data_IF_454053915806
#
_entry.id   IF_454053915806
#
_cell.length_a   1.000
_cell.length_b   1.000
_cell.length_c   1.000
_cell.angle_alpha   90.00
_cell.angle_beta   90.00
_cell.angle_gamma   90.00
#
_symmetry.space_group_name_H-M   'P 1'
#
loop_
_entity.id
_entity.type
_entity.pdbx_description
1 polymer ?
#
# COMPACT_ATOMS: atom_id res chain seq x y z
N UNK A 1 -41.80 -68.75 -30.14
CA UNK A 1 -42.33 -68.15 -29.22
C UNK A 1 -41.56 -67.49 -28.31
N UNK A 2 -40.84 -66.99 -28.25
CA UNK A 2 -39.33 -66.60 -27.96
C UNK A 2 -39.48 -65.04 -27.74
N UNK A 3 -39.43 -64.05 -27.02
CA UNK A 3 -39.69 -62.49 -27.26
C UNK A 3 -37.73 -62.41 -26.70
N UNK A 4 -37.37 -61.85 -27.51
CA UNK A 4 -36.16 -61.47 -27.39
C UNK A 4 -35.53 -59.78 -26.80
N UNK A 5 -35.64 -59.81 -25.64
CA UNK A 5 -35.47 -58.16 -24.99
C UNK A 5 -34.09 -57.48 -25.03
N UNK A 6 -33.48 -56.68 -25.73
CA UNK A 6 -32.45 -56.36 -25.88
C UNK A 6 -32.98 -54.76 -24.76
N UNK A 7 -31.67 -55.16 -23.90
CA UNK A 7 -30.51 -53.92 -23.14
C UNK A 7 -30.29 -52.90 -23.99
N UNK A 8 -31.35 -51.98 -23.92
CA UNK A 8 -30.21 -50.44 -24.19
C UNK A 8 -29.58 -49.94 -23.67
N UNK A 9 -27.95 -50.40 -23.45
CA UNK A 9 -27.00 -49.37 -22.83
C UNK A 9 -27.17 -48.02 -22.72
N UNK A 10 -27.06 -47.45 -21.41
CA UNK A 10 -27.14 -45.63 -21.13
C UNK A 10 -25.44 -45.10 -21.09
N UNK A 11 -25.13 -44.88 -22.44
CA UNK A 11 -23.88 -44.41 -22.51
C UNK A 11 -24.02 -43.23 -21.77
N UNK A 12 -22.95 -42.95 -20.77
CA UNK A 12 -22.34 -42.08 -19.71
C UNK A 12 -22.28 -40.68 -20.28
N UNK A 13 -22.71 -39.49 -20.09
CA UNK A 13 -22.20 -38.55 -20.85
C UNK A 13 -21.01 -38.22 -20.79
N UNK A 14 -19.98 -38.03 -21.82
CA UNK A 14 -18.78 -37.13 -21.53
C UNK A 14 -18.64 -35.83 -20.97
N UNK A 15 -17.90 -36.43 -19.88
CA UNK A 15 -16.86 -35.19 -19.29
C UNK A 15 -16.89 -33.92 -19.96
N UNK A 16 -17.31 -33.06 -20.20
CA UNK A 16 -16.60 -31.62 -20.94
C UNK A 16 -16.07 -31.29 -20.10
N UNK A 17 -14.64 -30.78 -20.59
CA UNK A 17 -13.45 -30.18 -19.81
C UNK A 17 -13.78 -28.53 -19.25
N UNK A 18 -13.85 -28.52 -17.93
CA UNK A 18 -13.88 -27.58 -17.33
C UNK A 18 -13.39 -26.16 -17.88
N UNK A 19 -14.23 -25.68 -18.65
CA UNK A 19 -13.73 -24.36 -19.15
C UNK A 19 -12.76 -23.67 -18.28
N UNK A 20 -11.63 -23.08 -18.67
CA UNK A 20 -11.04 -21.83 -17.75
C UNK A 20 -12.08 -20.55 -17.44
N UNK A 21 -12.60 -20.18 -16.48
CA UNK A 21 -13.14 -19.51 -16.37
C UNK A 21 -13.00 -17.86 -16.41
N UNK A 22 -13.62 -16.93 -16.60
CA UNK A 22 -13.19 -15.66 -16.94
C UNK A 22 -11.71 -15.67 -16.44
N UNK A 23 -10.29 -15.45 -17.30
CA UNK A 23 -9.67 -14.95 -16.26
C UNK A 23 -9.85 -13.37 -15.67
N UNK A 24 -9.75 -12.98 -14.47
CA UNK A 24 -10.21 -12.10 -13.74
C UNK A 24 -8.96 -11.05 -14.46
N UNK A 25 -9.85 -9.97 -15.40
CA UNK A 25 -8.86 -9.08 -16.15
C UNK A 25 -8.44 -8.36 -14.53
N UNK A 26 -7.08 -7.84 -14.74
CA UNK A 26 -6.20 -6.61 -14.14
C UNK A 26 -7.00 -5.57 -14.49
N UNK A 27 -7.04 -4.98 -13.18
CA UNK A 27 -8.13 -3.92 -13.34
C UNK A 27 -7.47 -2.39 -13.30
N UNK A 28 -5.98 -2.78 -13.48
CA UNK A 28 -4.85 -1.56 -13.70
C UNK A 28 -5.29 -1.61 -15.54
N UNK A 29 -4.50 -2.38 -15.83
CA UNK A 29 -4.69 -2.84 -17.68
C UNK A 29 -6.43 -2.39 -17.67
N UNK A 30 -7.06 -2.81 -17.16
CA UNK A 30 -9.02 -1.95 -17.72
C UNK A 30 -8.92 -0.77 -18.05
N UNK A 31 -8.36 -0.15 -16.77
CA UNK A 31 -8.89 1.54 -16.21
C UNK A 31 -7.81 2.01 -17.70
N UNK A 32 -6.42 1.81 -17.57
CA UNK A 32 -5.55 2.43 -18.46
C UNK A 32 -5.77 2.14 -20.09
N UNK A 33 -6.78 0.97 -20.27
CA UNK A 33 -7.10 0.46 -21.49
C UNK A 33 -8.55 1.58 -22.15
N UNK A 34 -9.23 2.05 -20.56
CA UNK A 34 -10.46 3.02 -20.83
C UNK A 34 -10.27 4.31 -21.09
N UNK A 35 -8.79 4.87 -20.70
CA UNK A 35 -8.16 6.00 -20.55
C UNK A 35 -7.82 6.39 -21.85
N UNK A 36 -8.92 7.31 -22.52
CA UNK A 36 -7.95 7.99 -23.25
C UNK A 36 -7.08 9.13 -23.74
N UNK A 37 -6.87 10.28 -22.44
CA UNK A 37 -5.97 10.77 -21.93
C UNK A 37 -6.37 12.32 -22.23
N UNK A 38 -8.03 12.46 -22.47
CA UNK A 38 -8.52 13.32 -22.93
C UNK A 38 -9.84 13.72 -21.91
N UNK A 39 -10.63 12.66 -21.44
CA UNK A 39 -11.84 12.91 -20.28
C UNK A 39 -11.58 12.51 -18.55
N UNK A 40 -11.39 13.28 -18.14
CA UNK A 40 -11.31 13.59 -16.94
C UNK A 40 -11.96 12.54 -16.37
N UNK A 41 -13.31 12.85 -16.32
CA UNK A 41 -14.25 11.82 -15.92
C UNK A 41 -14.91 10.81 -16.71
N UNK A 42 -15.17 9.48 -16.86
CA UNK A 42 -15.73 8.34 -17.62
C UNK A 42 -16.72 7.80 -16.90
N UNK A 43 -17.36 7.04 -17.71
CA UNK A 43 -18.33 5.82 -17.14
C UNK A 43 -17.83 4.69 -18.03
N UNK A 44 -16.96 3.65 -17.18
CA UNK A 44 -16.71 2.25 -17.69
C UNK A 44 -17.19 1.45 -18.55
N UNK A 45 -17.21 0.39 -18.79
CA UNK A 45 -18.23 -0.54 -19.93
C UNK A 45 -18.52 -1.61 -18.23
N UNK A 46 -18.24 -1.59 -17.48
CA UNK A 46 -18.58 -2.11 -15.90
C UNK A 46 -19.50 -0.83 -14.98
N UNK A 47 -19.82 0.21 -15.69
CA UNK A 47 -20.83 0.97 -14.71
C UNK A 47 -20.39 1.73 -13.86
N UNK A 48 -18.89 1.69 -13.50
CA UNK A 48 -17.97 2.91 -12.31
C UNK A 48 -17.98 3.70 -13.00
N UNK A 49 -17.68 4.99 -12.65
CA UNK A 49 -17.51 6.03 -13.20
C UNK A 49 -15.74 6.02 -12.35
N UNK A 50 -15.24 6.58 -13.60
CA UNK A 50 -13.89 6.87 -13.25
C UNK A 50 -13.26 8.23 -13.47
N UNK A 51 -12.63 8.17 -12.56
CA UNK A 51 -11.74 9.99 -12.42
C UNK A 51 -10.19 9.86 -12.40
N UNK A 52 -10.08 10.55 -13.59
CA UNK A 52 -8.28 10.80 -13.79
C UNK A 52 -8.30 12.35 -13.80
N UNK A 53 -8.86 13.14 -14.41
CA UNK A 53 -8.49 14.50 -13.72
C UNK A 53 -8.17 15.27 -12.52
N UNK A 54 -7.35 16.00 -12.45
CA UNK A 54 -6.46 16.68 -11.33
C UNK A 54 -7.58 16.75 -10.44
N UNK A 55 -8.66 18.06 -11.22
CA UNK A 55 -9.60 18.57 -10.48
C UNK A 55 -10.71 18.06 -9.78
N UNK A 56 -11.25 17.11 -11.10
CA UNK A 56 -12.40 16.44 -10.20
C UNK A 56 -11.98 15.34 -9.47
N UNK A 57 -10.80 14.90 -9.63
CA UNK A 57 -10.18 13.70 -7.72
C UNK A 57 -9.91 14.69 -6.64
N UNK A 58 -9.29 15.74 -6.52
CA UNK A 58 -9.72 16.98 -5.81
C UNK A 58 -10.77 17.41 -4.92
N UNK A 59 -11.59 16.72 -6.13
CA UNK A 59 -13.19 17.54 -5.75
C UNK A 59 -13.98 16.20 -4.85
N UNK A 60 -13.92 15.21 -5.47
CA UNK A 60 -14.03 13.94 -5.01
C UNK A 60 -13.35 13.63 -3.57
N UNK A 61 -11.97 13.47 -3.78
CA UNK A 61 -11.25 13.20 -2.38
C UNK A 61 -11.27 14.43 -1.16
N UNK A 62 -11.63 15.95 -1.48
CA UNK A 62 -11.72 16.62 -0.66
C UNK A 62 -12.77 16.42 0.07
N UNK A 63 -13.79 16.38 -0.94
CA UNK A 63 -15.13 16.37 -0.20
C UNK A 63 -15.80 17.53 0.72
N UNK A 64 -15.44 18.85 0.04
CA UNK A 64 -15.88 19.92 1.01
C UNK A 64 -17.17 20.23 1.28
N UNK A 65 -18.12 19.90 0.43
CA UNK A 65 -19.75 19.79 -0.10
C UNK A 65 -20.29 18.67 0.68
N UNK A 66 -19.47 17.52 1.47
CA UNK A 66 -20.53 16.36 1.64
C UNK A 66 -21.06 15.47 0.57
N UNK A 67 -20.38 16.22 -0.80
CA UNK A 67 -20.82 15.18 -2.18
C UNK A 67 -20.48 14.39 -2.37
N UNK A 68 -19.64 13.37 -1.50
CA UNK A 68 -19.65 12.01 -1.22
C UNK A 68 -19.94 10.92 0.08
N UNK A 69 -20.32 10.38 0.23
CA UNK A 69 -20.31 9.56 1.34
C UNK A 69 -18.76 9.41 2.45
N UNK A 70 -18.69 9.99 3.15
CA UNK A 70 -17.69 9.87 4.19
C UNK A 70 -17.30 8.82 4.70
N UNK A 71 -15.89 8.22 3.99
CA UNK A 71 -15.63 6.90 4.21
C UNK A 71 -13.54 6.67 4.59
N UNK A 72 -13.85 6.23 5.96
CA UNK A 72 -12.61 6.06 6.47
C UNK A 72 -12.00 4.43 6.09
N UNK A 73 -11.59 4.54 4.94
CA UNK A 73 -10.51 3.08 4.10
C UNK A 73 -9.39 3.09 5.29
N UNK A 74 -8.81 3.90 6.06
CA UNK A 74 -8.10 3.19 6.64
C UNK A 74 -8.52 2.86 8.44
N UNK A 75 -9.66 3.23 8.94
CA UNK A 75 -10.49 2.98 10.06
C UNK A 75 -11.16 2.27 9.85
N UNK A 76 -11.70 1.65 8.67
CA UNK A 76 -12.82 0.69 8.49
C UNK A 76 -12.75 -0.83 8.96
N UNK A 77 -13.54 -0.71 10.04
CA UNK A 77 -13.30 -2.27 10.53
C UNK A 77 -14.93 -2.95 10.13
N UNK A 78 -14.42 -4.42 10.97
CA UNK A 78 -15.90 -5.51 10.43
C UNK A 78 -17.05 -4.63 10.71
N UNK A 79 -16.81 -4.31 11.74
CA UNK A 79 -18.66 -2.89 12.53
C UNK A 79 -19.00 -2.09 11.37
N UNK A 80 -17.88 -1.27 10.87
CA UNK A 80 -18.19 -0.11 9.84
C UNK A 80 -17.04 0.78 10.40
N UNK A 81 -16.94 2.22 10.23
CA UNK A 81 -16.27 2.92 10.45
C UNK A 81 -15.51 3.03 11.91
N UNK A 82 -14.41 3.18 12.35
CA UNK A 82 -14.48 3.04 13.72
C UNK A 82 -13.73 4.37 14.25
N UNK A 83 -14.78 4.42 15.78
CA UNK A 83 -15.15 5.82 16.36
C UNK A 83 -15.58 7.11 15.62
N UNK A 84 -15.43 8.02 16.35
CA UNK A 84 -15.69 8.94 16.12
C UNK A 84 -14.58 10.21 15.16
N UNK A 85 -14.93 11.21 14.06
CA UNK A 85 -13.70 11.38 13.47
C UNK A 85 -12.93 11.69 14.36
N UNK A 86 -12.81 12.57 15.41
CA UNK A 86 -11.96 12.92 16.44
C UNK A 86 -11.16 11.69 17.22
N UNK A 87 -11.28 10.97 17.12
CA UNK A 87 -10.58 9.71 18.10
C UNK A 87 -9.67 9.44 16.68
N UNK A 88 -10.06 9.10 15.10
CA UNK A 88 -9.29 8.64 14.10
C UNK A 88 -8.13 9.99 14.17
N UNK A 89 -8.39 11.54 14.43
CA UNK A 89 -7.67 11.85 14.42
C UNK A 89 -6.92 12.31 15.43
N UNK A 90 -7.15 12.70 16.48
CA UNK A 90 -6.17 12.04 17.70
C UNK A 90 -5.24 10.70 17.54
N UNK A 91 -5.32 9.51 16.86
CA UNK A 91 -4.23 8.37 16.74
C UNK A 91 -3.58 8.65 16.04
N UNK A 92 -4.50 9.32 14.78
CA UNK A 92 -3.09 9.42 13.57
C UNK A 92 -2.17 10.63 13.54
N UNK A 93 -2.73 11.68 14.96
CA UNK A 93 -1.57 13.03 15.06
C UNK A 93 -0.72 11.99 16.47
N UNK A 94 -1.19 10.99 16.97
CA UNK A 94 -0.05 10.48 18.33
C UNK A 94 0.66 9.77 17.64
N UNK A 95 0.17 8.58 16.30
CA UNK A 95 1.13 7.85 15.56
C UNK A 95 2.03 8.16 15.05
N UNK A 96 1.92 9.23 14.34
CA UNK A 96 3.01 10.05 13.44
C UNK A 96 4.09 10.70 14.26
N UNK A 97 3.42 11.00 15.37
CA UNK A 97 4.58 11.93 16.28
C UNK A 97 5.30 10.84 16.91
N UNK A 98 4.86 9.96 17.38
CA UNK A 98 5.85 8.24 17.67
C UNK A 98 6.62 8.15 16.43
N UNK A 99 6.07 7.76 15.48
CA UNK A 99 6.99 7.41 14.69
C UNK A 99 7.89 8.46 14.37
N UNK A 100 7.49 9.74 14.06
CA UNK A 100 8.50 10.83 13.79
C UNK A 100 9.99 10.29 14.52
N UNK A 101 9.55 10.55 16.07
CA UNK A 101 10.70 10.63 16.93
C UNK A 101 11.36 9.62 16.86
N UNK A 102 11.00 8.26 16.91
CA UNK A 102 11.32 6.91 16.66
C UNK A 102 12.68 7.29 15.29
N UNK A 103 12.37 7.59 14.10
CA UNK A 103 12.56 8.08 13.14
C UNK A 103 14.33 8.96 13.44
N UNK A 104 13.78 9.78 14.24
CA UNK A 104 15.04 10.84 14.30
C UNK A 104 16.20 10.15 15.04
N UNK A 105 15.58 9.26 16.23
CA UNK A 105 16.45 8.64 16.96
C UNK A 105 17.07 7.74 16.51
N UNK A 106 16.38 6.87 15.43
CA UNK A 106 17.31 5.92 15.01
C UNK A 106 17.70 5.80 13.75
N UNK A 107 18.01 7.07 13.21
CA UNK A 107 18.15 7.33 11.31
C UNK A 107 20.02 6.92 11.61
N UNK A 108 20.66 6.92 12.52
CA UNK A 108 21.85 6.75 12.51
C UNK A 108 22.29 5.08 12.24
N UNK A 109 21.19 4.59 12.74
CA UNK A 109 21.29 2.66 12.21
C UNK A 109 21.00 2.57 11.12
N UNK A 110 20.39 3.39 10.34
CA UNK A 110 19.86 2.87 9.06
C UNK A 110 21.18 2.36 7.76
N UNK A 111 21.90 3.00 7.89
CA UNK A 111 23.44 2.12 6.83
C UNK A 111 23.78 1.11 7.49
N UNK A 112 23.55 0.72 7.92
CA UNK A 112 23.97 -0.69 9.22
C UNK A 112 22.92 -1.86 8.56
N UNK A 113 21.75 -1.42 8.82
CA UNK A 113 20.75 -1.96 8.53
C UNK A 113 20.35 -2.11 7.33
N UNK A 114 21.01 -1.19 6.13
CA UNK A 114 21.17 -1.40 4.87
C UNK A 114 21.95 -2.70 4.23
N UNK A 115 23.32 -2.00 4.95
CA UNK A 115 24.57 -3.04 4.76
C UNK A 115 24.20 -4.57 4.78
N UNK A 116 23.65 -4.86 6.24
CA UNK A 116 22.84 -5.99 6.96
C UNK A 116 22.04 -6.75 5.71
N UNK A 117 20.70 -5.62 4.92
CA UNK A 117 19.76 -6.50 4.34
C UNK A 117 19.67 -6.64 3.21
N UNK A 118 20.59 -5.61 2.40
CA UNK A 118 19.94 -5.41 0.80
C UNK A 118 21.69 -6.23 0.25
N UNK A 119 22.64 -5.92 1.20
CA UNK A 119 23.89 -6.56 0.47
C UNK A 119 24.34 -7.64 0.50
N UNK A 120 25.03 -8.07 -0.58
CA UNK A 120 25.16 -7.42 -1.54
C UNK A 120 24.15 -8.21 -2.77
N UNK A 121 23.34 -8.38 -2.46
CA UNK A 121 21.83 -9.14 -3.09
C UNK A 121 20.98 -9.03 -2.15
N UNK A 122 19.53 -8.84 -2.77
CA UNK A 122 18.21 -8.39 -2.20
C UNK A 122 16.90 -9.36 -2.62
N UNK A 123 15.98 -9.56 -2.56
CA UNK A 123 15.08 -9.79 -2.86
C UNK A 123 13.64 -9.21 -2.77
N UNK A 124 13.36 -8.37 -4.06
CA UNK A 124 12.26 -7.04 -3.74
C UNK A 124 10.79 -7.74 -4.29
N UNK A 125 9.51 -7.33 -3.49
CA UNK A 125 9.37 -6.43 -2.68
C UNK A 125 9.98 -6.59 -1.44
N UNK A 126 10.00 -8.05 -0.74
CA UNK A 126 10.20 -8.26 0.50
C UNK A 126 11.47 -7.81 1.28
N UNK A 127 12.41 -7.27 0.60
CA UNK A 127 13.72 -7.12 1.16
C UNK A 127 13.18 -5.24 1.56
N UNK A 128 12.42 -4.92 1.05
CA UNK A 128 12.00 -3.61 1.39
C UNK A 128 11.00 -3.13 2.84
N UNK A 129 10.12 -4.49 2.38
CA UNK A 129 9.00 -4.38 3.48
C UNK A 129 9.91 -5.22 4.24
N UNK A 130 10.85 -6.23 4.54
CA UNK A 130 11.88 -6.37 5.59
C UNK A 130 12.58 -5.99 6.67
N UNK A 131 13.12 -4.69 5.41
CA UNK A 131 13.76 -3.82 6.28
C UNK A 131 13.07 -2.38 6.70
N UNK A 132 11.67 -2.35 6.19
CA UNK A 132 11.22 -1.13 6.73
C UNK A 132 10.78 -1.89 8.28
N UNK A 133 9.99 -2.70 8.34
CA UNK A 133 9.82 -3.63 9.33
C UNK A 133 10.65 -3.83 10.87
N UNK A 134 11.96 -3.68 10.40
CA UNK A 134 13.29 -4.52 11.21
C UNK A 134 13.43 -2.80 11.86
N UNK A 135 13.58 -1.36 10.74
CA UNK A 135 13.58 -0.24 11.41
C UNK A 135 12.67 0.15 12.31
N UNK A 136 11.27 0.09 12.08
CA UNK A 136 10.07 0.46 12.85
C UNK A 136 9.70 -0.44 13.76
N UNK A 137 10.58 -1.84 14.13
CA UNK A 137 9.84 -2.67 14.91
C UNK A 137 9.65 -2.53 16.26
N UNK A 138 10.62 -1.17 17.10
CA UNK A 138 10.15 -0.83 18.26
C UNK A 138 9.09 0.15 18.67
N UNK A 139 9.15 0.74 17.37
CA UNK A 139 7.43 1.88 17.54
C UNK A 139 6.57 0.97 17.13
N UNK A 140 6.40 -0.14 16.40
CA UNK A 140 4.80 -0.70 16.36
C UNK A 140 5.03 -1.64 16.80
N UNK A 141 6.30 -2.03 18.02
CA UNK A 141 5.67 -2.77 19.77
C UNK A 141 6.68 -3.17 20.18
N UNK A 142 6.57 -2.37 21.76
CA UNK A 142 7.64 -1.88 22.36
C UNK A 142 8.34 -2.81 22.65
N UNK A 143 9.75 -3.11 23.14
CA UNK A 143 10.86 -4.16 23.58
C UNK A 143 10.16 -4.65 24.66
N UNK A 144 9.88 -4.23 25.58
CA UNK A 144 9.37 -5.16 26.51
C UNK A 144 7.80 -5.72 26.41
N UNK A 145 7.06 -5.79 25.38
CA UNK A 145 6.02 -6.52 25.26
C UNK A 145 6.41 -8.03 24.98
N UNK A 146 5.32 -8.95 25.50
CA UNK A 146 6.00 -10.06 25.66
C UNK A 146 6.14 -11.40 24.31
N UNK A 147 7.28 -12.21 24.39
CA UNK A 147 8.12 -12.28 23.23
C UNK A 147 6.58 -13.83 22.30
N UNK A 148 5.67 -13.79 22.83
CA UNK A 148 4.60 -13.90 21.87
C UNK A 148 4.12 -13.14 21.39
N UNK A 149 3.94 -12.24 21.28
CA UNK A 149 3.19 -10.89 20.86
C UNK A 149 4.30 -10.36 19.85
N UNK A 150 5.58 -10.29 20.50
CA UNK A 150 6.60 -10.29 19.10
C UNK A 150 6.92 -11.42 17.97
N UNK A 151 6.66 -12.59 18.30
CA UNK A 151 6.55 -13.51 17.30
C UNK A 151 5.65 -13.49 16.54
N UNK A 152 4.26 -13.03 16.91
CA UNK A 152 2.76 -12.76 16.62
C UNK A 152 3.27 -11.84 15.35
N UNK A 153 3.39 -10.92 15.64
CA UNK A 153 3.46 -9.11 15.09
C UNK A 153 4.34 -10.18 13.99
N UNK A 154 6.11 -10.81 13.99
CA UNK A 154 6.63 -11.15 13.30
C UNK A 154 6.13 -11.58 12.15
N UNK A 155 5.13 -12.94 12.74
CA UNK A 155 4.79 -13.65 11.28
C UNK A 155 3.15 -13.18 11.15
N UNK A 156 2.42 -12.08 11.55
CA UNK A 156 1.42 -11.47 10.56
C UNK A 156 2.57 -10.77 9.31
N UNK A 157 3.19 -10.24 9.61
CA UNK A 157 4.37 -9.05 8.52
C UNK A 157 4.53 -10.56 7.46
N UNK A 158 5.21 -11.50 8.01
CA UNK A 158 5.63 -12.71 6.96
C UNK A 158 4.49 -13.68 5.90
N UNK A 159 3.38 -13.43 6.93
CA UNK A 159 2.29 -14.01 6.22
C UNK A 159 1.53 -13.38 5.37
N UNK A 160 1.21 -12.07 5.65
CA UNK A 160 -0.08 -10.99 4.90
C UNK A 160 0.93 -9.96 4.29
N UNK A 161 2.19 -9.14 4.60
CA UNK A 161 2.66 -8.46 4.04
C UNK A 161 3.65 -9.04 2.53
N UNK A 162 4.20 -9.42 3.03
CA UNK A 162 5.34 -10.19 2.11
C UNK A 162 4.76 -10.74 1.05
N UNK A 163 5.17 -10.40 -0.67
CA UNK A 163 4.66 -10.89 -1.73
C UNK A 163 4.22 -11.89 -1.43
N UNK A 164 3.59 -12.73 -2.83
CA UNK A 164 3.02 -14.32 -2.74
C UNK A 164 2.86 -14.82 -1.59
N UNK A 165 3.47 -14.68 0.07
CA UNK A 165 2.60 -15.08 1.19
C UNK A 165 1.41 -15.88 0.94
N UNK A 166 0.67 -14.82 0.90
CA UNK A 166 -0.99 -15.73 0.11
C UNK A 166 -1.01 -16.71 -0.67
N UNK A 167 0.19 -16.54 -1.57
CA UNK A 167 -0.20 -17.91 -2.40
C UNK A 167 0.84 -19.62 -1.76
N UNK A 168 1.44 -19.21 -0.66
CA UNK A 168 2.64 -20.45 0.04
C UNK A 168 1.63 -20.93 0.98
N UNK A 169 -0.01 -20.45 1.39
CA UNK A 169 -0.89 -21.43 2.58
C UNK A 169 -2.09 -21.52 2.04
N UNK A 170 -2.66 -22.77 2.42
CA UNK A 170 -3.50 -23.16 2.23
C UNK A 170 -4.93 -21.94 3.29
N UNK A 171 -5.98 -22.28 2.23
CA UNK A 171 -7.04 -21.44 3.57
C UNK A 171 -7.47 -21.99 4.46
N UNK A 172 -7.61 -23.10 4.93
CA UNK A 172 -7.40 -22.91 6.40
C UNK A 172 -6.42 -23.21 7.39
N UNK A 173 -5.50 -22.81 6.85
CA UNK A 173 -3.43 -22.57 7.69
C UNK A 173 -3.93 -21.21 7.75
N UNK A 174 -4.68 -20.33 6.68
CA UNK A 174 -4.23 -18.58 7.01
C UNK A 174 -5.88 -18.56 7.56
N UNK A 175 -6.80 -19.02 8.15
CA UNK A 175 -7.23 -19.01 8.90
C UNK A 175 -7.33 -19.21 10.56
N UNK A 176 -6.66 -20.45 10.43
CA UNK A 176 -6.25 -21.06 12.04
C UNK A 176 -5.22 -19.66 12.46
N UNK A 177 -4.14 -19.14 11.48
CA UNK A 177 -3.36 -18.67 12.12
C UNK A 177 -4.26 -17.00 12.27
N UNK A 178 -4.97 -16.63 11.15
CA UNK A 178 -5.64 -15.49 11.84
C UNK A 178 -6.58 -15.35 13.42
N UNK A 179 -7.04 -16.23 13.34
CA UNK A 179 -7.52 -16.87 14.72
C UNK A 179 -6.40 -16.88 16.28
N UNK A 180 -5.65 -17.38 15.63
CA UNK A 180 -4.93 -16.87 17.10
C UNK A 180 -4.18 -15.92 17.15
N UNK A 181 -3.68 -15.41 15.92
CA UNK A 181 -3.00 -13.70 15.83
C UNK A 181 -3.73 -13.16 16.60
N UNK A 182 -4.75 -12.78 16.42
CA UNK A 182 -6.22 -12.24 16.50
C UNK A 182 -6.29 -12.12 18.23
N UNK A 183 -6.44 -13.70 18.58
CA UNK A 183 -6.87 -13.62 20.10
C UNK A 183 -5.52 -12.99 20.80
N UNK A 184 -4.19 -13.44 20.52
CA UNK A 184 -3.24 -12.71 21.34
C UNK A 184 -2.90 -11.02 20.86
N UNK A 185 -3.56 -10.66 20.08
CA UNK A 185 -3.93 -9.00 19.87
C UNK A 185 -4.90 -8.54 20.80
N UNK A 186 -5.92 -9.46 20.99
CA UNK A 186 -7.14 -9.11 21.80
C UNK A 186 -6.97 -9.25 23.24
N UNK A 187 -6.21 -10.28 23.86
CA UNK A 187 -5.43 -10.05 25.13
C UNK A 187 -4.88 -9.12 25.52
N UNK A 188 -3.66 -8.90 24.80
CA UNK A 188 -2.54 -7.85 25.06
C UNK A 188 -3.73 -6.54 24.99
N UNK A 189 -4.54 -6.54 23.83
CA UNK A 189 -5.40 -5.13 24.05
C UNK A 189 -6.15 -4.98 25.48
N UNK A 190 -6.85 -5.65 25.61
CA UNK A 190 -7.50 -5.79 27.14
C UNK A 190 -6.49 -5.46 28.12
N UNK A 191 -5.72 -6.16 27.71
CA UNK A 191 -4.13 -6.19 29.70
C UNK A 191 -3.61 -4.28 29.48
N UNK A 192 -3.93 -3.90 28.24
CA UNK A 192 -3.40 -2.66 27.95
C UNK A 192 -4.96 -1.59 28.68
N UNK A 193 -5.94 -1.92 28.25
CA UNK A 193 -7.18 -1.11 28.46
C UNK A 193 -7.65 -1.16 29.62
N UNK A 194 -7.00 -1.96 30.76
CA UNK A 194 -6.65 -2.52 32.54
C UNK A 194 -6.05 -1.48 32.86
N UNK A 195 -5.07 -1.10 32.03
CA UNK A 195 -3.64 -0.37 32.51
C UNK A 195 -3.73 1.05 31.88
N UNK A 196 -5.13 1.69 32.12
CA UNK A 196 -5.70 3.03 31.40
C UNK A 196 -6.55 4.24 32.72
N UNK A 197 -5.18 3.83 33.45
CA UNK A 197 -5.03 5.10 34.44
C UNK A 197 -3.66 5.37 34.93
N UNK A 198 -2.57 4.77 34.10
CA UNK A 198 -1.25 5.19 34.53
C UNK A 198 -1.04 5.63 33.48
N UNK A 199 -0.66 7.76 33.83
CA UNK A 199 0.06 8.52 33.11
C UNK A 199 1.34 7.98 32.74
N UNK A 200 1.56 7.62 31.52
CA UNK A 200 2.80 7.03 31.11
C UNK A 200 2.62 7.72 29.47
N UNK A 201 3.48 8.33 28.63
CA UNK A 201 3.75 8.30 27.12
C UNK A 201 3.26 7.26 26.46
N UNK A 202 2.71 6.87 25.31
CA UNK A 202 2.47 6.01 24.93
C UNK A 202 4.17 5.00 24.57
N UNK A 203 4.21 4.08 24.72
CA UNK A 203 5.40 3.41 24.22
C UNK A 203 5.52 2.78 23.05
N UNK A 204 4.45 2.57 22.76
CA UNK A 204 4.63 1.85 20.73
C UNK A 204 3.18 2.21 20.09
N UNK A 205 3.13 1.73 19.14
CA UNK A 205 1.64 2.34 18.27
C UNK A 205 0.38 1.61 18.61
N UNK A 206 0.57 0.17 19.02
CA UNK A 206 -0.65 -0.30 20.02
C UNK A 206 -1.10 0.58 21.24
N UNK A 207 -0.07 1.19 21.95
CA UNK A 207 -0.75 2.01 23.28
C UNK A 207 -1.31 3.33 22.51
N UNK A 208 -0.53 3.66 21.38
CA UNK A 208 -1.74 5.25 21.19
C UNK A 208 -2.85 4.42 20.32
N UNK A 209 -3.09 3.30 19.56
CA UNK A 209 -4.23 3.14 19.21
C UNK A 209 -5.45 2.78 20.19
N UNK A 210 -4.63 1.92 21.46
CA UNK A 210 -5.61 1.84 22.73
C UNK A 210 -6.28 3.40 23.54
N UNK A 211 -4.89 4.00 23.67
CA UNK A 211 -5.41 5.51 24.81
C UNK A 211 -5.91 6.65 23.80
N UNK A 212 -5.99 6.70 22.98
CA UNK A 212 -6.67 7.85 21.63
C UNK A 212 -8.03 7.78 21.29
N UNK A 213 -8.25 6.29 21.47
CA UNK A 213 -9.58 5.47 20.98
C UNK A 213 -10.75 5.81 22.24
N UNK A 214 -11.74 6.04 22.47
CA UNK A 214 -12.87 6.26 22.99
C UNK A 214 -12.79 5.08 24.47
N UNK A 215 -13.01 4.86 25.64
CA UNK A 215 -13.29 4.85 26.46
C UNK A 215 -14.09 3.49 26.51
N UNK A 216 -13.80 2.26 26.59
CA UNK A 216 -14.97 0.97 26.36
C UNK A 216 -14.92 0.53 24.63
N UNK A 217 -13.71 0.93 23.81
CA UNK A 217 -13.89 0.45 22.31
C UNK A 217 -13.36 -0.79 22.50
N UNK A 218 -14.32 -1.93 21.13
CA UNK A 218 -14.37 -3.43 21.48
C UNK A 218 -12.77 -3.81 21.04
N UNK A 219 -12.16 -4.43 21.71
CA UNK A 219 -10.81 -4.64 21.45
C UNK A 219 -10.52 -5.64 20.07
N UNK A 220 -11.30 -6.33 19.28
CA UNK A 220 -11.65 -6.60 17.87
C UNK A 220 -11.51 -5.25 17.01
N UNK A 221 -11.93 -4.36 17.38
CA UNK A 221 -11.85 -3.09 16.41
C UNK A 221 -10.55 -2.10 16.63
N UNK A 222 -10.41 -2.30 17.72
CA UNK A 222 -8.95 -2.15 17.77
C UNK A 222 -7.45 -2.66 17.56
N UNK A 223 -7.89 -4.05 17.43
CA UNK A 223 -6.60 -4.63 16.64
C UNK A 223 -6.73 -4.74 14.92
N UNK A 224 -7.63 -4.58 14.45
CA UNK A 224 -7.89 -4.03 13.27
C UNK A 224 -7.45 -2.54 12.78
N UNK A 225 -7.72 -1.87 13.68
CA UNK A 225 -7.25 -0.16 13.43
C UNK A 225 -5.41 -1.00 12.85
N UNK A 226 -5.05 -1.39 14.68
CA UNK A 226 -3.46 -1.35 14.90
C UNK A 226 -3.02 -2.22 13.76
N UNK A 227 -3.71 -3.31 13.07
CA UNK A 227 -3.24 -3.88 12.04
C UNK A 227 -3.47 -2.89 10.72
N UNK A 228 -4.39 -2.33 10.29
CA UNK A 228 -4.14 -0.98 9.28
C UNK A 228 -2.68 -0.07 9.64
N UNK A 229 -2.45 0.12 10.83
CA UNK A 229 -1.27 0.73 10.64
C UNK A 229 -0.03 -0.11 10.37
N UNK A 230 -0.19 -0.96 11.13
CA UNK A 230 0.94 -2.10 10.64
C UNK A 230 1.23 -2.06 8.50
N UNK A 231 -0.16 -2.90 8.59
CA UNK A 231 -0.07 -2.77 6.81
C UNK A 231 0.73 -1.73 6.35
N UNK A 232 0.09 -0.56 6.44
CA UNK A 232 0.68 0.63 5.96
C UNK A 232 1.70 1.03 6.29
N UNK A 233 2.68 0.95 7.55
CA UNK A 233 3.74 1.43 7.81
C UNK A 233 4.81 0.69 7.01
N UNK A 234 4.47 -0.77 7.00
CA UNK A 234 5.65 -1.88 7.07
C UNK A 234 5.27 -2.02 5.04
N UNK A 235 4.23 -2.41 4.77
CA UNK A 235 3.61 -2.69 3.42
C UNK A 235 3.89 -1.96 2.57
N UNK A 236 3.10 -0.41 2.72
CA UNK A 236 3.21 0.56 1.49
C UNK A 236 4.06 1.36 1.51
N UNK A 237 4.90 1.28 2.85
CA UNK A 237 6.15 2.03 2.67
C UNK A 237 7.23 1.60 2.11
N UNK A 238 7.24 -0.17 2.55
CA UNK A 238 8.43 -1.10 1.49
C UNK A 238 7.83 -1.09 0.28
N UNK A 239 6.46 -0.95 -0.35
CA UNK A 239 6.62 -0.82 -1.77
C UNK A 239 6.98 0.80 -2.64
N UNK A 240 6.61 1.06 -1.41
CA UNK A 240 7.19 2.45 -2.33
C UNK A 240 8.73 2.54 -2.55
N UNK A 241 9.75 2.07 -1.13
CA UNK A 241 10.53 1.99 -1.44
C UNK A 241 11.30 1.02 -2.64
N UNK A 242 10.54 -0.18 -2.94
CA UNK A 242 10.49 -1.41 -4.24
C UNK A 242 10.44 -0.87 -5.52
N UNK A 243 9.44 0.06 -5.57
CA UNK A 243 9.57 1.02 -6.85
C UNK A 243 10.34 1.85 -7.24
N UNK A 244 11.06 2.30 -6.30
CA UNK A 244 11.87 3.65 -6.19
C UNK A 244 13.63 2.60 -6.69
N UNK A 245 13.77 1.72 -5.94
CA UNK A 245 14.69 0.59 -6.02
C UNK A 245 14.53 0.03 -7.56
N UNK A 246 13.80 -0.14 -7.85
CA UNK A 246 13.49 -1.11 -9.51
C UNK A 246 13.56 -0.07 -10.57
N UNK A 247 13.08 1.41 -10.22
CA UNK A 247 13.22 2.46 -11.34
C UNK A 247 14.31 2.95 -10.84
N UNK A 248 15.51 2.64 -10.07
CA UNK A 248 16.65 3.18 -10.03
C UNK A 248 17.62 2.27 -10.90
N UNK A 249 17.10 1.18 -10.46
CA UNK A 249 18.27 -0.08 -11.22
C UNK A 249 17.77 -0.38 -12.69
N UNK A 250 16.50 -0.32 -13.16
CA UNK A 250 16.18 -0.25 -14.53
C UNK A 250 16.71 1.64 -15.31
N UNK A 251 17.15 2.71 -14.74
CA UNK A 251 17.81 3.77 -15.39
C UNK A 251 19.17 4.08 -14.24
N UNK A 252 20.12 3.32 -14.51
CA UNK A 252 21.60 3.73 -14.06
C UNK A 252 21.85 5.09 -14.20
N UNK A 253 21.97 5.25 -15.56
CA UNK A 253 22.16 7.14 -15.60
C UNK A 253 21.09 8.01 -14.63
N UNK A 254 20.63 7.75 -14.01
CA UNK A 254 19.81 8.28 -12.25
C UNK A 254 19.66 7.84 -11.41
N UNK A 255 20.84 6.93 -10.84
CA UNK A 255 21.85 7.25 -9.79
C UNK A 255 22.24 8.18 -9.13
N UNK A 256 22.20 8.77 -9.68
CA UNK A 256 23.19 10.04 -8.93
C UNK A 256 21.84 11.21 -8.98
N UNK A 257 20.58 11.55 -8.80
CA UNK A 257 19.83 12.14 -8.84
C UNK A 257 19.42 12.44 -7.26
N UNK A 258 18.78 13.51 -6.93
CA UNK A 258 18.35 13.81 -5.66
C UNK A 258 17.43 12.72 -5.32
N UNK A 259 17.56 12.05 -4.28
CA UNK A 259 16.66 10.71 -3.83
C UNK A 259 15.45 11.82 -3.55
N UNK A 260 15.19 13.31 -3.24
CA UNK A 260 13.75 13.53 -3.00
C UNK A 260 12.90 13.63 -4.20
N UNK A 261 13.76 13.86 -5.40
CA UNK A 261 13.51 13.79 -6.92
C UNK A 261 12.91 12.66 -7.20
N UNK A 262 13.87 11.43 -6.69
CA UNK A 262 13.46 10.25 -7.35
C UNK A 262 12.58 8.90 -6.89
N UNK A 263 12.21 9.46 -5.29
CA UNK A 263 11.29 9.16 -4.58
C UNK A 263 9.92 9.75 -4.83
N UNK A 264 9.77 11.44 -5.33
CA UNK A 264 8.80 11.97 -6.08
C UNK A 264 8.15 10.84 -7.15
N UNK A 265 9.21 10.85 -8.24
CA UNK A 265 9.12 10.02 -9.27
C UNK A 265 8.45 9.04 -9.58
N UNK A 266 8.89 7.82 -8.53
CA UNK A 266 8.65 6.51 -8.47
C UNK A 266 7.18 6.69 -7.64
N UNK A 267 6.72 7.79 -6.83
CA UNK A 267 5.21 7.83 -6.25
C UNK A 267 4.72 7.88 -7.36
N UNK A 268 5.09 9.43 -8.05
CA UNK A 268 4.12 9.85 -9.64
C UNK A 268 3.76 8.60 -10.43
N UNK A 269 4.54 7.80 -10.68
CA UNK A 269 4.79 6.54 -12.23
C UNK A 269 3.87 5.46 -11.07
N UNK A 270 4.02 5.10 -9.85
CA UNK A 270 3.78 3.88 -9.06
C UNK A 270 3.20 3.81 -7.36
N UNK A 271 1.95 5.25 -7.57
CA UNK A 271 1.46 5.38 -6.57
C UNK A 271 0.97 4.22 -5.54
N UNK A 272 1.51 3.66 -4.77
CA UNK A 272 0.70 3.14 -3.87
C UNK A 272 -0.65 2.71 -3.51
N UNK A 273 -1.26 3.49 -3.03
CA UNK A 273 -2.32 3.84 -2.99
C UNK A 273 -3.03 4.75 -4.64
N UNK A 274 -3.22 3.78 -5.26
CA UNK A 274 -3.63 3.80 -6.69
C UNK A 274 -4.79 4.26 -7.08
N UNK A 275 -5.75 3.88 -6.17
CA UNK A 275 -6.87 4.12 -6.55
C UNK A 275 -8.11 3.81 -5.14
N UNK A 276 -8.99 4.92 -5.00
CA UNK A 276 -9.84 5.30 -3.82
C UNK A 276 -11.18 5.26 -4.72
N UNK A 277 -11.99 4.50 -3.67
CA UNK A 277 -13.73 3.84 -4.05
C UNK A 277 -14.57 5.15 -3.06
N UNK A 278 -15.12 5.63 -3.68
CA UNK A 278 -16.14 6.81 -3.01
C UNK A 278 -17.95 6.41 -3.88
N UNK A 279 -18.62 6.70 -2.64
CA UNK A 279 -19.92 6.75 -3.73
C UNK A 279 -20.38 8.04 -2.86
N UNK A 280 -21.21 8.60 -4.22
CA UNK A 280 -21.82 9.88 -4.33
C UNK A 280 -23.02 10.13 -2.63
N UNK A 281 -22.89 11.24 -2.70
CA UNK A 281 -24.19 11.16 -1.29
C UNK A 281 -25.61 11.34 -2.06
N UNK A 282 -25.61 12.29 -3.33
CA UNK A 282 -26.56 12.78 -4.09
C UNK A 282 -26.46 12.91 -5.41
N UNK A 283 -27.53 12.71 -6.27
CA UNK A 283 -27.53 13.20 -7.69
C UNK A 283 -26.59 14.38 -7.78
N UNK A 284 -25.40 14.50 -8.57
CA UNK A 284 -24.74 15.57 -8.70
C UNK A 284 -23.55 15.82 -10.33
N UNK A 285 -23.10 16.61 -10.92
CA UNK A 285 -22.51 16.56 -12.22
C UNK A 285 -20.72 16.46 -11.24
N UNK A 286 -20.16 15.40 -11.90
CA UNK A 286 -18.67 15.60 -11.89
C UNK A 286 -18.11 15.60 -13.14
N UNK A 287 -17.06 16.20 -13.84
CA UNK A 287 -16.44 16.31 -14.86
C UNK A 287 -17.37 16.35 -16.07
N UNK A 288 -18.97 17.23 -16.15
CA UNK A 288 -19.94 17.10 -17.19
C UNK A 288 -20.68 15.48 -17.03
N UNK A 289 -20.26 14.30 -16.16
CA UNK A 289 -20.47 12.76 -15.78
C UNK A 289 -22.12 13.38 -15.04
N UNK A 290 -23.26 12.89 -15.19
CA UNK A 290 -23.73 12.77 -13.83
C UNK A 290 -23.92 11.89 -13.46
N UNK A 291 -23.89 12.16 -11.75
CA UNK A 291 -22.96 10.45 -10.89
C UNK A 291 -24.46 11.01 -9.79
N UNK A 292 -24.82 9.58 -9.11
CA UNK A 292 -25.84 9.73 -7.95
C UNK A 292 -25.09 8.67 -7.13
N UNK A 293 -25.82 8.29 -5.81
CA UNK A 293 -25.87 7.43 -4.72
C UNK A 293 -25.98 6.09 -5.18
N UNK A 294 -26.31 5.72 -6.24
CA UNK A 294 -26.18 4.27 -7.15
C UNK A 294 -24.99 3.84 -7.38
N UNK A 295 -23.77 4.98 -7.98
CA UNK A 295 -23.11 5.25 -8.79
C UNK A 295 -21.80 4.84 -7.34
N UNK A 296 -20.79 3.81 -8.53
CA UNK A 296 -19.09 3.88 -7.04
C UNK A 296 -18.33 4.79 -8.22
N UNK A 297 -17.64 5.72 -7.88
CA UNK A 297 -16.40 6.14 -7.63
C UNK A 297 -15.44 5.87 -8.07
N UNK A 298 -14.39 6.06 -8.52
CA UNK A 298 -13.10 5.57 -8.55
C UNK A 298 -12.07 6.16 -9.14
N UNK A 299 -11.17 6.77 -7.97
CA UNK A 299 -10.76 8.00 -8.73
C UNK A 299 -9.17 7.03 -8.26
N UNK A 300 -8.57 7.05 -9.76
CA UNK A 300 -7.33 6.84 -10.32
C UNK A 300 -6.68 7.49 -10.36
N UNK A 301 -5.74 7.13 -9.23
CA UNK A 301 -4.19 7.90 -9.10
C UNK A 301 -2.91 7.97 -9.97
N UNK A 302 -2.96 6.58 -9.97
CA UNK A 302 -2.12 6.30 -11.44
C UNK A 302 -2.71 7.01 -12.78
N UNK A 303 -3.80 7.40 -12.93
CA UNK A 303 -4.21 8.08 -13.98
C UNK A 303 -3.83 9.47 -13.92
N UNK A 304 -4.38 10.03 -12.94
CA UNK A 304 -4.44 11.22 -12.69
C UNK A 304 -2.55 11.47 -12.79
N UNK A 305 -1.36 10.90 -12.30
CA UNK A 305 -0.14 11.17 -12.32
C UNK A 305 0.12 10.90 -13.64
N UNK A 306 -0.83 10.19 -14.53
CA UNK A 306 -0.09 9.91 -16.13
C UNK A 306 -1.21 10.77 -17.43
N UNK A 307 -1.81 11.87 -16.07
CA UNK A 307 -2.57 12.55 -17.51
C UNK A 307 -1.87 13.42 -18.65
N UNK A 308 -2.22 13.37 -19.67
CA UNK A 308 -1.09 14.23 -20.40
C UNK A 308 -0.98 15.53 -20.69
N UNK A 309 -1.95 15.84 -20.61
CA UNK A 309 -2.63 17.13 -20.31
C UNK A 309 -1.84 17.83 -19.23
N UNK A 310 -1.63 17.08 -18.25
CA UNK A 310 -0.50 17.85 -16.74
C UNK A 310 0.78 17.34 -16.91
N UNK A 311 1.20 16.61 -17.17
CA UNK A 311 2.27 15.87 -16.90
C UNK A 311 2.83 15.58 -18.30
N UNK A 312 4.42 16.34 -18.98
CA UNK A 312 5.02 15.77 -20.00
C UNK A 312 5.49 14.52 -20.03
N UNK A 313 5.46 13.67 -20.70
CA UNK A 313 6.19 12.50 -21.12
C UNK A 313 5.50 11.48 -19.74
N UNK A 314 4.55 11.26 -19.76
CA UNK A 314 3.69 10.75 -18.45
C UNK A 314 4.18 9.39 -18.07
N UNK A 315 4.80 8.54 -18.74
CA UNK A 315 5.08 7.17 -18.56
C UNK A 315 6.49 7.14 -18.50
N UNK A 316 7.65 8.33 -18.86
CA UNK A 316 8.53 8.34 -18.63
C UNK A 316 9.14 8.27 -16.91
N UNK A 317 10.76 7.84 -16.93
CA UNK A 317 10.87 8.21 -15.01
C UNK A 317 11.49 9.35 -15.86
N UNK A 318 11.72 10.71 -15.39
CA UNK A 318 12.12 11.48 -15.11
C UNK A 318 12.21 12.57 -14.03
N UNK A 319 13.15 12.16 -12.71
CA UNK A 319 13.17 12.60 -11.48
C UNK A 319 13.58 14.13 -11.58
N UNK A 320 14.31 14.80 -12.78
CA UNK A 320 14.86 16.11 -13.14
C UNK A 320 13.45 17.20 -12.95
N UNK A 321 12.29 16.18 -13.53
CA UNK A 321 10.78 17.44 -13.72
C UNK A 321 10.14 17.70 -11.80
N UNK A 322 11.57 17.33 -11.16
CA UNK A 322 10.63 18.66 -9.85
C UNK A 322 11.95 19.22 -9.36
N UNK A 323 13.15 19.95 -9.72
CA UNK A 323 13.66 20.69 -9.97
C UNK A 323 12.89 22.12 -10.25
N UNK A 324 11.80 22.20 -11.11
CA UNK A 324 10.80 22.88 -11.26
C UNK A 324 9.27 22.66 -10.45
N UNK A 325 8.39 23.79 -10.20
CA UNK A 325 7.10 23.50 -9.66
C UNK A 325 5.99 22.26 -10.77
N UNK A 326 5.72 21.47 -9.92
CA UNK A 326 4.69 20.82 -10.46
C UNK A 326 3.56 20.85 -10.71
N UNK A 327 2.74 21.04 -11.20
CA UNK A 327 1.10 20.91 -11.92
C UNK A 327 0.55 20.94 -10.40
N UNK A 328 -0.25 21.84 -10.44
CA UNK A 328 -1.17 22.04 -9.47
C UNK A 328 -2.06 21.62 -8.75
N UNK A 329 -2.08 20.26 -8.05
CA UNK A 329 -3.59 18.95 -7.90
C UNK A 329 -2.77 17.51 -8.29
N UNK A 330 -2.13 18.00 -9.70
CA UNK A 330 -1.66 16.76 -10.32
C UNK A 330 -1.53 15.91 -9.66
N UNK A 331 -0.55 15.65 -8.69
CA UNK A 331 -0.08 14.92 -7.70
C UNK A 331 -0.22 14.21 -6.10
N UNK A 332 -1.24 13.29 -6.08
CA UNK A 332 -1.87 13.04 -5.33
C UNK A 332 -1.36 11.42 -4.68
N UNK A 333 -0.33 11.10 -4.54
CA UNK A 333 0.50 9.65 -4.30
C UNK A 333 0.31 9.38 -2.73
N UNK A 334 -0.47 10.41 -1.71
CA UNK A 334 -0.91 10.22 -0.53
C UNK A 334 -2.45 10.53 -0.44
N UNK A 335 -2.89 10.58 -1.02
CA UNK A 335 -4.43 11.08 -1.40
C UNK A 335 -4.55 12.39 -1.05
N UNK A 336 -5.70 13.37 -1.01
CA UNK A 336 -6.13 14.73 -0.75
C UNK A 336 -7.04 14.59 0.29
N UNK A 337 -7.10 15.71 0.64
CA UNK A 337 -8.56 16.79 1.84
C UNK A 337 -8.39 15.79 3.23
N UNK A 338 -9.42 15.63 4.02
CA UNK A 338 -9.73 15.14 5.12
C UNK A 338 -8.87 13.52 5.49
N UNK A 339 -9.06 12.68 4.76
CA UNK A 339 -7.99 11.68 4.71
C UNK A 339 -6.83 11.23 3.95
N UNK A 340 -5.65 12.75 3.84
CA UNK A 340 -4.73 12.62 3.06
C UNK A 340 -4.06 11.86 4.22
N UNK A 341 -3.26 10.78 3.73
CA UNK A 341 -2.52 10.03 4.55
C UNK A 341 -1.48 10.81 5.94
N UNK A 342 -1.94 10.41 6.64
CA UNK A 342 -0.91 11.07 8.24
C UNK A 342 0.26 11.44 8.40
N UNK A 343 0.60 9.47 7.55
CA UNK A 343 2.37 9.31 8.06
C UNK A 343 3.09 9.96 6.45
N UNK A 344 2.22 10.91 5.24
CA UNK A 344 3.34 11.21 4.58
C UNK A 344 4.58 11.78 4.37
N UNK A 345 4.24 12.92 5.65
CA UNK A 345 5.88 13.45 5.72
C UNK A 345 7.05 12.73 6.07
N UNK A 346 6.65 11.48 7.19
CA UNK A 346 7.29 10.53 7.68
C UNK A 346 7.99 9.93 6.86
N UNK A 347 7.05 9.36 5.82
CA UNK A 347 7.23 8.28 4.83
C UNK A 347 8.15 8.71 3.94
N UNK A 348 7.90 9.85 3.28
CA UNK A 348 8.79 10.20 2.28
C UNK A 348 10.05 10.90 3.08
N UNK A 349 10.14 11.28 4.34
CA UNK A 349 11.88 11.39 4.75
C UNK A 349 12.89 10.43 5.05
N UNK A 350 11.76 9.14 5.62
CA UNK A 350 12.30 7.65 5.89
C UNK A 350 12.64 7.21 4.03
N UNK A 351 11.75 7.24 3.01
CA UNK A 351 12.15 6.77 1.71
C UNK A 351 13.83 7.69 1.52
N UNK A 352 13.46 8.91 1.50
CA UNK A 352 15.03 9.66 1.22
C UNK A 352 15.96 9.31 1.52
N UNK A 353 15.88 8.96 3.27
CA UNK A 353 17.09 8.72 3.60
C UNK A 353 17.62 7.44 3.05
N UNK A 354 16.85 6.66 2.75
CA UNK A 354 17.02 5.13 2.37
C UNK A 354 17.67 4.87 0.94
N UNK A 355 17.02 5.86 0.49
CA UNK A 355 17.42 5.56 -1.78
C UNK A 355 18.54 6.56 -1.16
N UNK A 356 18.71 7.59 -0.84
CA UNK A 356 20.19 8.24 -0.44
C UNK A 356 21.39 7.52 0.02
N UNK A 357 21.27 6.52 0.84
CA UNK A 357 22.23 5.44 1.54
C UNK A 357 22.26 4.62 0.54
N UNK A 358 21.61 3.91 0.31
CA UNK A 358 21.41 2.80 -1.19
C UNK A 358 22.12 2.83 -2.33
N UNK A 359 21.88 4.59 -2.91
CA UNK A 359 22.76 4.89 -3.92
C UNK A 359 24.08 5.42 -3.90
N UNK A 360 24.49 5.79 -2.48
CA UNK A 360 25.64 6.62 -2.03
C UNK A 360 26.82 5.48 -2.44
N UNK A 361 27.60 5.76 -3.33
CA UNK A 361 28.91 4.93 -3.62
C UNK A 361 28.49 3.94 -3.84
N UNK A 362 27.30 3.38 -4.59
CA UNK A 362 27.38 1.81 -5.04
C UNK A 362 26.65 2.65 -6.72
N UNK A 363 26.97 1.24 -7.24
CA UNK A 363 25.99 0.28 -8.31
C UNK A 363 24.90 -0.18 -8.00
N UNK A 364 23.64 0.25 -8.61
CA UNK A 364 22.68 -0.88 -8.58
C UNK A 364 22.05 -1.59 -9.56
N UNK A 365 22.47 -3.20 -9.52
CA UNK A 365 21.43 -3.45 -10.63
C UNK A 365 19.92 -3.97 -10.59
N UNK A 366 18.98 -4.73 -11.24
CA UNK A 366 17.99 -5.44 -10.93
C UNK A 366 17.65 -5.71 -12.12
N UNK A 367 17.24 -7.52 -11.66
CA UNK A 367 17.26 -8.43 -12.77
C UNK A 367 15.53 -8.95 -12.29
N UNK A 368 15.00 -9.09 -13.28
CA UNK A 368 13.21 -9.19 -12.70
C UNK A 368 12.98 -10.69 -13.95
N UNK A 369 11.88 -11.39 -13.76
CA UNK A 369 11.11 -12.32 -14.56
C UNK A 369 10.56 -11.61 -15.66
N UNK A 370 10.36 -10.60 -16.15
CA UNK A 370 9.43 -10.01 -17.05
C UNK A 370 8.28 -9.82 -16.48
N UNK A 371 7.51 -10.24 -15.07
CA UNK A 371 6.55 -10.28 -14.19
C UNK A 371 6.07 -8.67 -14.36
N UNK A 372 4.52 -8.05 -14.61
CA UNK A 372 4.40 -6.69 -14.26
C UNK A 372 4.12 -6.71 -13.01
N UNK A 373 3.57 -5.52 -12.78
CA UNK A 373 2.92 -4.64 -11.20
C UNK A 373 2.16 -5.81 -10.79
N UNK A 374 2.16 -6.04 -9.22
CA UNK A 374 1.06 -6.70 -8.38
C UNK A 374 0.43 -6.00 -8.15
N UNK A 375 -1.17 -5.86 -8.46
CA UNK A 375 -2.51 -5.31 -8.49
C UNK A 375 -2.94 -6.02 -7.59
N UNK A 376 -3.58 -4.59 -6.71
CA UNK A 376 -4.16 -5.08 -5.40
C UNK A 376 -4.64 -4.34 -4.60
N UNK A 377 -5.05 -4.35 -3.17
CA UNK A 377 -5.64 -2.18 -2.36
C UNK A 377 -4.41 -1.99 -2.37
N UNK A 378 -3.18 -2.23 -2.67
CA UNK A 378 -2.25 -1.48 -2.59
C UNK A 378 -1.62 -1.85 -4.27
N UNK A 379 -0.75 -1.07 -5.37
CA UNK A 379 0.24 -1.27 -6.40
C UNK A 379 1.44 -1.78 -5.54
N UNK A 380 2.24 -3.09 -6.01
CA UNK A 380 3.30 -3.35 -5.25
C UNK A 380 4.15 -4.16 -6.93
N UNK A 381 5.26 -3.16 -6.46
CA UNK A 381 6.16 -4.06 -8.01
C UNK A 381 6.11 -5.20 -7.65
N UNK A 382 6.80 -5.31 -9.29
CA UNK A 382 7.14 -6.88 -9.66
C UNK A 382 8.21 -7.37 -8.81
N UNK A 383 8.32 -9.08 -9.02
CA UNK A 383 9.33 -9.33 -8.10
C UNK A 383 10.30 -9.06 -8.72
N UNK A 384 11.58 -9.20 -8.12
CA UNK A 384 12.74 -8.72 -8.78
C UNK A 384 13.99 -8.77 -7.75
N UNK A 385 15.62 -9.10 -8.38
CA UNK A 385 16.35 -8.76 -7.57
C UNK A 385 17.46 -7.82 -7.85
N UNK A 386 17.77 -7.15 -6.70
CA UNK A 386 18.48 -5.88 -6.48
C UNK A 386 19.93 -6.89 -6.28
N UNK A 387 21.13 -6.37 -7.01
CA UNK A 387 22.58 -6.42 -6.39
C UNK A 387 23.25 -4.87 -6.87
N UNK A 388 23.62 -4.70 -5.06
CA UNK A 388 24.40 -3.49 -4.53
C UNK A 388 26.11 -3.70 -4.74
N UNK A 389 26.75 -3.47 -5.68
CA UNK A 389 28.37 -2.99 -5.82
C UNK A 389 28.68 -2.01 -5.24
N UNK A 390 29.97 -1.73 -4.54
CA UNK A 390 30.81 -0.51 -4.45
C UNK A 390 31.61 0.18 -5.87
N UNK A 391 31.20 1.33 -5.87
CA UNK A 391 31.65 2.13 -7.00
C UNK A 391 33.13 2.18 -7.47
N UNK A 392 34.10 2.00 -5.83
CA UNK A 392 35.43 1.80 -6.69
C UNK A 392 36.03 0.53 -6.59
N UNK A 393 35.16 -0.50 -7.02
CA UNK A 393 35.58 -1.23 -7.40
C UNK A 393 35.47 -2.40 -9.02
N UNK A 394 34.84 -1.33 -9.28
CA UNK A 394 34.93 -1.37 -11.42
C UNK A 394 36.08 -1.51 -11.59
N UNK A 395 37.15 -2.15 -12.20
CA UNK A 395 38.22 -2.39 -12.81
C UNK A 395 37.73 -1.96 -14.16
N UNK A 396 38.35 -0.70 -14.92
CA UNK A 396 38.23 0.28 -16.33
C UNK A 396 37.76 -0.59 -17.14
N UNK A 397 36.55 0.49 -17.62
CA UNK A 397 36.24 0.57 -19.24
C UNK A 397 37.74 1.77 -19.67
N UNK A 398 38.64 0.77 -20.26
CA UNK A 398 39.36 1.41 -21.22
C UNK A 398 38.77 0.94 -22.53
#
# INVERSE_FOLDING_TARGET
MESSTTRQGHGEPARTPRGTGPRVRDPLALLTAEFDGVHDVWRSAAGTVCVAGPEPARAVLGNRDGAVAETADFYRTRHGDFGPRAAQIRIGRAGRALIRRHLDARRPELPALVAEHLVPSSVWPDAGNLLVFRHLRDVLLHRGASPQLHATIGQIVHRAVLAGARRRHSPPSRLLFRRRALSVLHAEIRARQREFGSFHEPRDLLDVVVRESEPGSDPKDLAEVYLSFLFAAVGSVGFALGWTVHLLGTHPDRLAMEPSWTVREALRLWPVAWLFARTPSHVQRLGGTEVGPRDRLAVCTYLVHRHPGHWERPDEFVPERWAAPVPDGAYLPFGHGPHTCAGATVTMRLLEDLVGIITRDRWLSVTHDGAGPQVGPALAPPRFTAVLSDRTGCPGRR
#
